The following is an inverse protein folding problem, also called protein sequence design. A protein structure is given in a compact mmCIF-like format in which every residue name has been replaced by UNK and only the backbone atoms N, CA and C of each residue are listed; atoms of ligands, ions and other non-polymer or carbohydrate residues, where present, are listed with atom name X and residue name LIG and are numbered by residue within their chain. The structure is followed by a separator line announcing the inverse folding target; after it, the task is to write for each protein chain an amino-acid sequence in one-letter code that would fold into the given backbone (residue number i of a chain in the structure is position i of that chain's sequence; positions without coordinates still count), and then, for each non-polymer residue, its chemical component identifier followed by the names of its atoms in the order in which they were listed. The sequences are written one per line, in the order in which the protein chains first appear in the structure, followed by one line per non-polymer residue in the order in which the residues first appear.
data_IF_995017541411
#
_entry.id   IF_995017541411
#
_cell.length_a   1.000
_cell.length_b   1.000
_cell.length_c   1.000
_cell.angle_alpha   90.00
_cell.angle_beta   90.00
_cell.angle_gamma   90.00
#
_symmetry.space_group_name_H-M   'P 1'
#
loop_
_entity.id
_entity.type
_entity.pdbx_description
1 polymer ?
#
# COMPACT_ATOMS: atom_id res chain seq x y z
N UNK A 1 40.25 -0.46 -14.83
CA UNK A 1 40.39 -1.04 -13.52
C UNK A 1 38.75 -1.16 -13.68
N UNK A 2 38.61 -2.66 -13.93
CA UNK A 2 36.93 -3.12 -14.22
C UNK A 2 36.50 -3.97 -12.98
N UNK A 3 36.01 -2.92 -11.85
CA UNK A 3 35.32 -3.83 -10.77
C UNK A 3 34.50 -4.64 -11.23
N UNK A 4 34.69 -6.23 -11.77
CA UNK A 4 34.03 -7.54 -11.24
C UNK A 4 33.02 -7.39 -10.45
N UNK A 5 31.99 -6.61 -9.78
CA UNK A 5 31.03 -6.57 -8.51
C UNK A 5 29.99 -8.08 -8.91
N UNK A 6 30.86 -9.28 -8.87
CA UNK A 6 30.31 -10.67 -8.80
C UNK A 6 29.46 -10.55 -7.51
N UNK A 7 28.09 -10.56 -8.52
CA UNK A 7 26.71 -10.27 -7.59
C UNK A 7 26.10 -12.25 -7.21
N UNK A 8 26.71 -11.78 -5.35
CA UNK A 8 26.12 -13.17 -4.51
C UNK A 8 25.29 -13.56 -4.96
N UNK A 9 24.86 -15.18 -5.45
CA UNK A 9 23.55 -15.13 -5.64
C UNK A 9 22.61 -15.46 -4.26
N UNK A 10 21.75 -14.79 -4.40
CA UNK A 10 20.75 -13.96 -3.51
C UNK A 10 20.03 -15.58 -2.58
N UNK A 11 20.36 -15.48 -1.62
CA UNK A 11 20.03 -16.87 -0.78
C UNK A 11 18.44 -16.98 -0.66
N UNK A 12 18.28 -18.43 -0.19
CA UNK A 12 16.66 -18.29 -0.52
C UNK A 12 15.84 -17.65 0.37
N UNK A 13 16.49 -17.05 1.57
CA UNK A 13 15.99 -16.06 2.16
C UNK A 13 15.40 -14.87 1.80
N UNK A 14 16.51 -14.20 1.45
CA UNK A 14 16.40 -13.16 0.62
C UNK A 14 15.56 -12.82 -0.53
N UNK A 15 15.67 -14.16 -1.22
CA UNK A 15 14.12 -14.44 -2.25
C UNK A 15 13.14 -14.33 -1.32
N UNK A 16 12.67 -14.83 0.03
CA UNK A 16 11.27 -14.85 0.50
C UNK A 16 11.37 -13.61 1.10
N UNK A 17 12.38 -12.63 1.52
CA UNK A 17 12.19 -11.56 2.07
C UNK A 17 11.78 -10.62 0.97
N UNK A 18 12.36 -10.83 -0.46
CA UNK A 18 11.72 -9.31 -1.67
C UNK A 18 10.65 -10.13 -2.42
N UNK A 19 10.09 -11.02 -1.85
CA UNK A 19 8.67 -11.39 -2.17
C UNK A 19 7.71 -10.69 -0.82
N UNK A 20 7.87 -10.77 0.13
CA UNK A 20 7.46 -10.29 0.97
C UNK A 20 7.33 -9.22 0.75
N UNK A 21 7.86 -7.86 0.55
CA UNK A 21 8.19 -6.73 0.51
C UNK A 21 7.34 -6.43 -0.65
N UNK A 22 7.49 -7.12 -1.79
CA UNK A 22 6.34 -6.77 -3.10
C UNK A 22 5.20 -7.24 -2.70
N UNK A 23 4.90 -8.22 -2.10
CA UNK A 23 3.17 -8.48 -1.49
C UNK A 23 2.75 -6.79 -0.33
N UNK A 24 3.94 -6.71 0.47
CA UNK A 24 3.38 -5.17 1.00
C UNK A 24 3.47 -4.21 0.63
N UNK A 25 3.93 -3.71 -0.41
CA UNK A 25 4.28 -2.72 -1.36
C UNK A 25 2.71 -3.03 -2.56
N UNK A 26 2.26 -4.18 -2.55
CA UNK A 26 0.98 -4.34 -3.31
C UNK A 26 -0.44 -3.43 -2.31
N UNK A 27 0.00 -4.04 -1.30
CA UNK A 27 -1.08 -4.28 0.05
C UNK A 27 -1.34 -2.60 -0.33
N UNK A 28 0.21 -2.25 0.40
CA UNK A 28 -0.06 -0.47 0.56
C UNK A 28 -0.71 -0.13 -1.00
N UNK A 29 -0.69 -0.26 -2.07
CA UNK A 29 -1.49 0.34 -3.29
C UNK A 29 -2.21 0.10 -3.41
N UNK A 30 -2.97 -0.98 -3.25
CA UNK A 30 -4.50 -1.47 -3.21
C UNK A 30 -5.21 -0.39 -1.97
N UNK A 31 -4.38 -0.29 -0.84
CA UNK A 31 -5.13 0.61 0.29
C UNK A 31 -5.45 1.65 0.03
N UNK A 32 -4.10 2.67 -0.69
CA UNK A 32 -4.45 4.07 -1.01
C UNK A 32 -5.51 3.78 -2.44
N UNK A 33 -5.79 2.57 -3.40
CA UNK A 33 -6.83 3.29 -4.62
C UNK A 33 -7.86 3.03 -3.64
N UNK A 34 -8.11 1.66 -2.64
CA UNK A 34 -9.36 2.25 -2.66
C UNK A 34 -9.86 3.32 -1.02
N UNK A 35 -8.84 3.65 -0.80
CA UNK A 35 -8.74 5.18 -0.20
C UNK A 35 -9.46 6.24 -1.04
N UNK A 36 -8.96 6.31 -2.04
CA UNK A 36 -9.32 7.14 -2.71
C UNK A 36 -10.70 6.77 -3.64
N UNK A 37 -11.04 6.05 -3.99
CA UNK A 37 -12.61 5.29 -4.22
C UNK A 37 -13.49 5.76 -2.98
N UNK A 38 -13.41 5.39 -2.01
CA UNK A 38 -13.60 5.81 -0.67
C UNK A 38 -13.97 7.49 -0.47
N UNK A 39 -13.10 7.95 -0.74
CA UNK A 39 -13.18 9.13 -1.17
C UNK A 39 -14.41 9.85 -1.86
N UNK A 40 -14.35 9.04 -3.29
CA UNK A 40 -14.77 9.87 -4.28
C UNK A 40 -16.41 9.52 -4.39
N UNK A 41 -16.90 8.35 -3.55
CA UNK A 41 -17.73 7.86 -2.80
C UNK A 41 -18.63 8.58 -1.75
N UNK A 42 -17.47 9.03 -0.83
CA UNK A 42 -18.35 10.12 -0.14
C UNK A 42 -19.17 11.57 -0.84
N UNK A 43 -18.00 11.92 -2.08
CA UNK A 43 -18.60 13.32 -2.61
C UNK A 43 -19.67 12.53 -3.49
N UNK A 44 -19.52 11.78 -4.20
CA UNK A 44 -20.81 11.02 -4.48
C UNK A 44 -22.37 11.27 -3.67
N UNK A 45 -22.19 10.62 -2.49
CA UNK A 45 -23.29 10.40 -1.70
C UNK A 45 -24.15 11.49 -1.03
N UNK A 46 -23.11 12.76 -0.78
CA UNK A 46 -23.32 13.60 -0.37
C UNK A 46 -23.82 14.80 -0.99
N UNK A 47 -23.27 14.54 -2.37
CA UNK A 47 -23.79 15.48 -3.34
C UNK A 47 -25.18 14.81 -4.57
N UNK A 48 -24.92 13.40 -4.62
CA UNK A 48 -26.38 12.65 -5.43
C UNK A 48 -27.08 12.23 -5.08
N UNK A 49 -27.05 11.60 -3.59
CA UNK A 49 -27.81 10.38 -2.86
C UNK A 49 -28.03 11.46 -2.08
N UNK A 50 -28.04 12.82 -1.46
CA UNK A 50 -28.10 13.43 -0.18
C UNK A 50 -27.91 12.82 1.62
N UNK A 51 -27.36 11.44 1.51
CA UNK A 51 -27.15 10.77 2.29
C UNK A 51 -25.80 10.51 2.82
N UNK A 52 -24.89 10.83 3.80
CA UNK A 52 -23.60 10.62 4.31
C UNK A 52 -23.07 9.58 5.03
N UNK A 53 -22.67 8.03 4.25
CA UNK A 53 -22.62 6.97 4.80
C UNK A 53 -21.32 7.29 5.97
N UNK A 54 -22.29 6.49 7.16
CA UNK A 54 -21.46 6.04 8.49
C UNK A 54 -20.30 5.25 8.31
N UNK A 55 -20.25 4.23 7.53
CA UNK A 55 -19.28 3.62 7.13
C UNK A 55 -18.02 3.89 6.19
N UNK A 56 -17.97 5.19 5.56
CA UNK A 56 -17.10 5.57 5.10
C UNK A 56 -15.82 6.15 6.34
N UNK A 57 -16.18 6.29 7.55
CA UNK A 57 -14.81 7.07 7.83
C UNK A 57 -14.27 5.86 9.14
N UNK A 58 -14.62 4.69 9.35
CA UNK A 58 -13.79 3.77 9.79
C UNK A 58 -13.07 3.01 8.73
N UNK A 59 -13.99 2.89 7.73
CA UNK A 59 -13.05 2.93 6.62
C UNK A 59 -12.02 3.43 6.05
N UNK A 60 -12.04 4.81 5.88
CA UNK A 60 -10.86 5.63 5.86
C UNK A 60 -9.67 5.48 7.16
N UNK A 61 -9.85 5.25 7.98
CA UNK A 61 -9.32 5.36 9.20
C UNK A 61 -8.56 3.86 8.94
N UNK A 62 -8.76 3.12 8.63
CA UNK A 62 -8.18 1.16 8.63
C UNK A 62 -7.23 1.49 7.29
N UNK A 63 -8.25 2.06 5.65
CA UNK A 63 -7.38 1.86 4.64
C UNK A 63 -6.08 3.46 4.39
N UNK A 64 -6.16 3.92 5.27
CA UNK A 64 -4.89 4.85 5.61
C UNK A 64 -3.81 4.46 7.05
N UNK A 65 -4.38 4.06 7.98
CA UNK A 65 -3.41 2.96 8.69
C UNK A 65 -2.48 1.77 7.91
N UNK A 66 -3.19 0.91 7.42
CA UNK A 66 -2.89 -0.02 6.42
C UNK A 66 -1.59 0.53 5.04
N UNK A 67 -2.31 1.51 4.69
CA UNK A 67 -1.08 2.52 3.61
C UNK A 67 -0.17 3.05 3.90
N UNK A 68 -0.34 3.20 5.22
CA UNK A 68 1.03 4.22 5.86
C UNK A 68 1.88 3.04 6.74
N UNK A 69 1.34 1.93 7.16
CA UNK A 69 1.83 0.63 7.94
C UNK A 69 3.03 0.22 6.66
N UNK A 70 2.35 -0.13 5.98
CA UNK A 70 2.85 -1.23 4.83
C UNK A 70 4.12 0.20 4.07
N UNK A 71 3.37 1.17 3.80
CA UNK A 71 4.42 1.88 3.14
C UNK A 71 5.34 2.77 3.61
N UNK A 72 5.42 2.57 4.71
CA UNK A 72 6.58 2.62 5.48
C UNK A 72 7.58 1.37 5.74
N UNK A 73 6.72 0.30 5.69
CA UNK A 73 8.44 -0.79 5.29
C UNK A 73 8.44 -0.85 3.96
N UNK A 74 8.09 -0.45 3.31
CA UNK A 74 8.39 -0.08 1.59
C UNK A 74 9.83 0.22 1.78
N UNK A 75 9.37 1.98 1.83
CA UNK A 75 10.54 2.91 2.41
C UNK A 75 11.78 2.47 2.43
N UNK A 76 11.96 1.29 3.38
CA UNK A 76 13.40 0.40 4.08
C UNK A 76 13.94 0.04 2.70
N UNK A 77 13.04 -0.37 2.12
CA UNK A 77 13.65 -0.84 0.21
C UNK A 77 14.08 -0.22 -0.69
N UNK A 78 15.24 0.62 -0.76
CA UNK A 78 15.72 1.65 -1.75
C UNK A 78 17.35 1.56 -1.88
#
# INVERSE_FOLDING_TARGET
MTETTTSVPAGPAQRALDRLAGIAIAIASCALIGLVLVQGWQVFTRYVLNDSPSWTEPVTLLLLATAMSFGAAAGVHT
#
